data_IF_739680951449
#
_entry.id   IF_739680951449
#
_cell.length_a   1.000
_cell.length_b   1.000
_cell.length_c   1.000
_cell.angle_alpha   90.00
_cell.angle_beta   90.00
_cell.angle_gamma   90.00
#
_symmetry.space_group_name_H-M   'P 1'
#
loop_
_entity.id
_entity.type
_entity.pdbx_description
1 polymer ?
#
# COMPACT_ATOMS: atom_id res chain seq x y z
N UNK A 1 -3.29 14.23 -9.36
CA UNK A 1 -2.10 14.37 -9.43
C UNK A 1 -2.25 15.68 -9.04
N UNK A 2 -1.14 16.36 -8.36
CA UNK A 2 -0.97 17.61 -8.13
C UNK A 2 -0.88 18.14 -8.65
N UNK A 3 -0.87 19.60 -9.06
CA UNK A 3 -0.02 20.11 -9.96
C UNK A 3 1.45 20.87 -9.87
N UNK A 4 2.27 20.90 -10.57
CA UNK A 4 3.25 21.55 -10.85
C UNK A 4 3.61 22.61 -9.35
N UNK A 5 2.44 23.31 -9.22
CA UNK A 5 2.22 24.59 -7.99
C UNK A 5 2.23 24.18 -6.44
N UNK A 6 0.98 22.98 -6.75
CA UNK A 6 1.02 22.40 -5.47
C UNK A 6 1.98 21.34 -4.89
N UNK A 7 2.92 20.89 -6.15
CA UNK A 7 4.05 19.77 -5.74
C UNK A 7 5.31 20.75 -5.16
N UNK A 8 5.56 22.31 -5.21
CA UNK A 8 6.15 23.39 -4.37
C UNK A 8 5.60 23.97 -3.94
N UNK A 9 4.48 23.94 -3.24
CA UNK A 9 4.23 24.26 -2.06
C UNK A 9 4.31 23.42 -0.85
N UNK A 10 3.78 22.43 -1.30
CA UNK A 10 4.34 21.06 -0.32
C UNK A 10 5.95 20.87 -0.14
N UNK A 11 7.04 21.12 -1.17
CA UNK A 11 8.01 21.42 -0.93
C UNK A 11 8.61 22.30 0.35
N UNK A 12 7.90 23.82 0.15
CA UNK A 12 8.24 24.92 1.15
C UNK A 12 7.71 24.64 2.28
N UNK A 13 6.82 23.94 2.34
CA UNK A 13 5.91 23.51 3.78
C UNK A 13 6.85 22.22 4.58
N UNK A 14 7.62 21.54 4.11
CA UNK A 14 8.38 20.69 4.46
C UNK A 14 9.54 21.25 4.75
N UNK A 15 10.41 22.12 3.99
CA UNK A 15 11.41 23.14 4.48
C UNK A 15 11.39 23.70 5.38
N UNK A 16 10.35 24.55 5.73
CA UNK A 16 9.89 25.49 6.56
C UNK A 16 9.49 25.28 8.12
N UNK A 17 9.38 23.28 8.13
CA UNK A 17 9.10 22.48 9.47
C UNK A 17 10.44 21.49 9.43
N UNK A 18 11.25 21.51 8.63
CA UNK A 18 12.53 21.27 9.25
C UNK A 18 13.32 20.91 10.12
N UNK A 19 13.40 22.64 10.99
CA UNK A 19 14.22 22.72 11.90
C UNK A 19 13.11 22.11 13.32
N UNK A 20 11.91 22.12 13.29
CA UNK A 20 10.95 21.89 13.95
C UNK A 20 11.19 19.98 14.89
N UNK A 21 11.83 19.45 13.64
CA UNK A 21 11.63 17.61 13.66
C UNK A 21 13.11 17.61 13.60
N UNK A 22 14.14 17.52 14.20
CA UNK A 22 15.90 17.64 14.36
C UNK A 22 15.68 15.95 13.81
N UNK A 23 15.27 15.19 14.56
CA UNK A 23 15.94 13.71 14.81
C UNK A 23 14.83 13.01 13.40
N UNK A 24 14.36 13.63 12.69
CA UNK A 24 13.23 13.46 11.08
C UNK A 24 14.07 14.41 10.17
N UNK A 25 14.99 15.07 10.20
CA UNK A 25 15.71 16.10 9.04
C UNK A 25 16.41 15.60 7.93
N UNK A 26 16.70 14.03 8.01
CA UNK A 26 17.04 13.76 6.68
C UNK A 26 15.23 13.24 5.80
N UNK A 27 14.83 12.40 6.55
CA UNK A 27 13.19 12.18 5.89
C UNK A 27 13.40 13.43 5.37
N UNK A 28 12.56 14.60 5.90
CA UNK A 28 11.81 15.39 5.48
C UNK A 28 12.58 16.19 4.23
N UNK A 29 13.81 16.45 4.11
CA UNK A 29 14.92 16.79 3.46
C UNK A 29 14.53 16.13 1.70
N UNK A 30 14.33 14.67 2.27
CA UNK A 30 14.14 13.56 1.11
C UNK A 30 12.65 14.04 0.68
N UNK A 31 11.62 13.56 1.03
CA UNK A 31 10.22 14.21 0.96
C UNK A 31 10.65 15.52 -0.02
N UNK A 32 11.14 16.64 0.65
CA UNK A 32 10.76 17.99 0.34
C UNK A 32 11.73 17.80 -0.96
N UNK A 33 12.53 17.00 -1.17
CA UNK A 33 13.87 16.90 -2.50
C UNK A 33 12.83 16.31 -3.39
N UNK A 34 11.97 15.51 -3.33
CA UNK A 34 10.61 14.51 -4.39
C UNK A 34 9.89 15.46 -5.01
N UNK A 35 9.46 16.52 -3.54
CA UNK A 35 8.42 17.33 -3.83
C UNK A 35 8.75 18.58 -4.72
N UNK A 36 9.95 19.05 -4.73
CA UNK A 36 11.09 20.10 -5.97
C UNK A 36 10.84 19.40 -6.93
N UNK A 37 11.69 18.14 -6.94
CA UNK A 37 11.43 17.32 -8.69
C UNK A 37 10.12 17.18 -9.27
N UNK A 38 8.83 16.86 -8.77
CA UNK A 38 7.83 16.81 -8.70
C UNK A 38 7.72 18.44 -9.75
N UNK A 39 8.03 19.32 -8.81
CA UNK A 39 7.45 20.52 -9.37
C UNK A 39 8.32 20.93 -10.38
N UNK A 40 9.39 20.62 -11.17
CA UNK A 40 10.44 20.38 -12.25
C UNK A 40 12.09 21.13 -11.25
N UNK A 41 11.89 21.21 -10.24
CA UNK A 41 13.03 22.34 -9.82
C UNK A 41 14.13 21.14 -9.13
N UNK A 42 14.82 20.76 -10.29
CA UNK A 42 16.07 19.54 -9.90
C UNK A 42 16.99 20.22 -9.34
N UNK A 43 17.39 21.54 -9.33
CA UNK A 43 18.55 22.47 -8.69
C UNK A 43 18.25 22.13 -7.00
N UNK A 44 17.21 22.40 -6.79
CA UNK A 44 17.03 22.55 -5.04
C UNK A 44 16.49 20.97 -4.87
N UNK A 45 16.05 20.22 -5.47
CA UNK A 45 15.93 18.38 -5.14
C UNK A 45 17.75 18.28 -4.76
N UNK A 46 18.48 18.81 -5.93
CA UNK A 46 19.80 17.66 -5.51
C UNK A 46 20.40 19.05 -4.60
N UNK A 47 20.26 19.88 -4.22
CA UNK A 47 20.91 20.63 -2.68
C UNK A 47 20.41 19.99 -1.67
N UNK A 48 18.78 19.72 -1.49
CA UNK A 48 18.68 18.88 -0.65
C UNK A 48 19.23 17.52 0.00
N UNK A 49 18.98 16.62 -1.46
CA UNK A 49 19.45 15.56 -1.40
C UNK A 49 21.23 15.45 -0.85
N UNK A 50 21.64 16.55 -1.59
CA UNK A 50 23.28 16.74 -0.81
C UNK A 50 23.37 16.86 0.33
N UNK A 51 22.94 17.71 1.27
CA UNK A 51 22.58 17.42 2.29
C UNK A 51 22.35 16.74 3.50
N UNK A 52 21.48 15.72 2.68
CA UNK A 52 21.02 14.55 3.45
C UNK A 52 22.22 13.63 3.22
N UNK A 53 23.11 13.70 2.23
CA UNK A 53 24.82 13.19 2.39
C UNK A 53 25.36 13.33 3.21
N UNK A 54 25.40 14.58 3.16
CA UNK A 54 26.56 15.43 4.25
C UNK A 54 25.95 14.96 5.36
N UNK A 55 25.20 15.06 5.92
CA UNK A 55 24.19 14.69 7.22
C UNK A 55 24.72 13.02 7.80
N UNK A 56 25.22 12.38 7.18
CA UNK A 56 25.28 10.42 7.32
C UNK A 56 24.35 9.70 7.51
N UNK A 57 24.35 8.42 7.96
CA UNK A 57 23.39 8.26 8.70
C UNK A 57 22.19 7.05 7.94
N UNK A 58 20.89 6.62 8.53
CA UNK A 58 20.06 5.99 7.81
C UNK A 58 19.55 6.27 6.10
N UNK A 59 19.05 7.54 6.34
CA UNK A 59 18.68 8.10 5.37
C UNK A 59 19.63 8.74 3.89
N UNK A 60 20.92 8.37 4.16
CA UNK A 60 22.07 8.71 3.34
C UNK A 60 22.04 7.65 2.12
N UNK A 61 21.63 6.22 2.21
CA UNK A 61 21.63 5.20 1.30
C UNK A 61 20.15 5.57 0.53
N UNK A 62 19.12 6.00 0.55
CA UNK A 62 17.93 6.44 -0.49
C UNK A 62 18.15 7.86 -0.46
N UNK A 63 18.29 8.52 -0.19
CA UNK A 63 18.86 10.04 -0.58
C UNK A 63 19.90 9.62 -1.74
N UNK A 64 20.83 8.65 -1.82
CA UNK A 64 22.12 8.59 -2.76
C UNK A 64 21.25 8.27 -3.89
N UNK A 65 20.13 7.25 -3.88
CA UNK A 65 19.51 6.52 -4.98
C UNK A 65 18.58 7.53 -5.38
N UNK A 66 17.71 8.13 -4.97
CA UNK A 66 17.02 9.56 -5.39
C UNK A 66 17.72 10.72 -5.85
N UNK A 67 18.90 10.54 -5.53
CA UNK A 67 20.02 12.07 -6.07
C UNK A 67 20.19 10.91 -7.51
N UNK A 68 20.30 9.84 -8.03
CA UNK A 68 20.92 9.24 -8.97
C UNK A 68 19.12 9.25 -9.91
N UNK A 69 18.43 9.25 -9.25
CA UNK A 69 17.05 9.62 -10.06
C UNK A 69 17.13 10.95 -10.97
N UNK A 70 17.66 11.79 -10.41
CA UNK A 70 17.17 13.23 -10.65
C UNK A 70 18.34 13.66 -11.46
N UNK A 71 19.48 12.83 -10.98
CA UNK A 71 20.85 12.89 -12.59
C UNK A 71 19.93 12.39 -13.48
N UNK A 72 19.72 11.47 -13.46
CA UNK A 72 19.36 10.57 -14.99
C UNK A 72 18.50 11.07 -15.69
N UNK A 73 17.26 12.35 -15.01
CA UNK A 73 16.02 12.74 -15.56
C UNK A 73 16.79 14.03 -16.03
N UNK A 74 18.07 14.72 -15.82
CA UNK A 74 18.94 15.41 -16.45
C UNK A 74 19.61 15.12 -17.10
N UNK A 75 19.75 13.93 -17.79
CA UNK A 75 20.68 13.06 -18.78
C UNK A 75 22.24 13.01 -18.10
N UNK A 76 22.17 13.06 -17.08
CA UNK A 76 24.06 13.48 -16.01
C UNK A 76 24.38 12.12 -15.84
N UNK A 77 24.29 10.83 -16.61
CA UNK A 77 24.15 9.12 -16.77
C UNK A 77 25.01 8.98 -16.19
N UNK A 78 26.63 9.09 -15.98
CA UNK A 78 27.71 8.97 -15.21
C UNK A 78 27.48 9.29 -13.77
N UNK A 79 26.90 10.42 -13.33
CA UNK A 79 27.09 10.98 -11.86
C UNK A 79 25.81 10.17 -11.67
N UNK A 80 24.92 10.07 -12.45
CA UNK A 80 23.91 8.88 -11.42
C UNK A 80 24.46 7.48 -11.43
N UNK A 81 25.14 7.01 -12.33
CA UNK A 81 25.58 5.60 -12.08
C UNK A 81 27.05 5.55 -10.85
N UNK A 82 27.47 6.71 -11.08
CA UNK A 82 28.40 6.70 -9.83
C UNK A 82 27.83 7.15 -8.45
N UNK A 83 26.58 7.32 -7.91
CA UNK A 83 25.90 7.43 -6.92
C UNK A 83 25.40 5.91 -6.82
N UNK A 84 24.83 5.30 -7.87
CA UNK A 84 24.53 4.01 -7.09
C UNK A 84 25.75 2.99 -7.07
N UNK A 85 27.04 3.14 -7.43
CA UNK A 85 27.81 2.48 -7.13
C UNK A 85 28.61 3.01 -5.78
N UNK A 86 28.62 3.80 -5.48
CA UNK A 86 28.60 4.70 -4.29
C UNK A 86 27.72 3.49 -3.02
N UNK A 87 26.62 3.34 -3.42
CA UNK A 87 25.45 2.77 -2.65
C UNK A 87 26.29 1.70 -2.26
N UNK A 88 26.68 0.51 -3.34
CA UNK A 88 27.58 -0.29 -3.47
C UNK A 88 28.67 -0.29 -2.93
N UNK A 89 29.51 0.32 -2.68
CA UNK A 89 30.75 0.20 -1.55
C UNK A 89 30.15 0.69 -0.33
N UNK A 90 29.43 1.31 0.11
CA UNK A 90 28.87 1.80 1.75
C UNK A 90 28.14 0.80 1.90
N UNK A 91 27.72 -0.10 1.51
CA UNK A 91 26.59 -1.23 1.93
C UNK A 91 25.90 -1.36 2.89
N UNK A 92 25.24 -0.01 3.13
CA UNK A 92 23.80 -0.22 4.25
C UNK A 92 22.59 -1.25 4.41
N UNK A 93 23.09 -1.86 5.91
CA UNK A 93 22.21 -2.24 6.42
C UNK A 93 20.83 -2.63 5.94
N UNK A 94 20.15 -1.53 5.83
CA UNK A 94 19.02 -1.42 5.37
C UNK A 94 18.82 -2.10 3.81
N UNK A 95 17.54 -2.75 3.96
CA UNK A 95 17.24 -3.21 1.90
C UNK A 95 16.74 -2.20 1.47
N UNK A 96 15.86 -0.88 2.65
CA UNK A 96 15.50 0.28 1.38
C UNK A 96 16.09 1.03 0.41
N UNK A 97 17.64 1.02 0.67
CA UNK A 97 18.31 2.07 -0.52
C UNK A 97 18.64 0.65 -2.05
N UNK A 98 18.53 -0.63 -1.37
CA UNK A 98 18.59 -1.51 -2.51
C UNK A 98 17.30 -2.00 -3.53
N UNK A 99 15.89 -1.54 -2.31
CA UNK A 99 14.94 -1.90 -3.23
C UNK A 99 14.97 -0.69 -4.41
N UNK A 100 14.75 0.77 -3.83
CA UNK A 100 15.30 2.18 -4.70
C UNK A 100 15.81 1.81 -5.41
N UNK A 101 17.05 1.75 -5.56
CA UNK A 101 17.39 1.38 -6.66
C UNK A 101 17.09 0.40 -7.53
N UNK A 102 16.78 -0.91 -6.88
CA UNK A 102 16.32 -1.74 -8.14
C UNK A 102 15.04 -1.29 -9.37
N UNK A 103 14.32 -0.47 -8.46
CA UNK A 103 13.25 0.13 -9.44
C UNK A 103 12.91 1.33 -10.16
N UNK A 104 14.33 1.86 -9.56
CA UNK A 104 14.96 3.08 -10.24
C UNK A 104 15.86 2.41 -11.83
N UNK A 105 16.75 1.59 -11.55
CA UNK A 105 17.11 0.52 -12.80
C UNK A 105 16.35 -0.13 -13.72
N UNK A 106 15.42 -0.45 -13.09
CA UNK A 106 13.75 -2.09 -14.10
C UNK A 106 13.23 -0.48 -14.67
N UNK A 107 12.80 0.32 -13.84
CA UNK A 107 11.84 1.44 -14.75
C UNK A 107 12.86 2.25 -16.38
N UNK A 108 14.18 2.07 -15.85
CA UNK A 108 14.90 2.30 -17.14
C UNK A 108 15.52 1.01 -18.06
N UNK A 109 14.49 -0.19 -17.97
CA UNK A 109 14.85 -1.23 -18.57
C UNK A 109 16.17 -1.96 -18.46
N UNK A 110 16.74 -1.86 -17.52
CA UNK A 110 18.15 -2.19 -17.06
C UNK A 110 17.52 -3.89 -16.00
N UNK A 111 16.95 -4.94 -16.76
CA UNK A 111 16.30 -5.77 -15.81
C UNK A 111 17.58 -6.67 -15.10
N UNK A 112 18.99 -6.75 -16.02
CA UNK A 112 19.88 -7.80 -15.50
C UNK A 112 20.14 -7.15 -14.20
N UNK A 113 20.80 -5.58 -13.81
CA UNK A 113 20.88 -4.51 -12.61
C UNK A 113 19.84 -4.76 -11.77
N UNK A 114 18.61 -4.40 -12.51
CA UNK A 114 17.13 -4.24 -11.57
C UNK A 114 17.27 -5.82 -10.53
N UNK A 115 17.50 -7.09 -11.07
CA UNK A 115 17.60 -8.33 -10.34
C UNK A 115 18.68 -8.57 -9.74
N UNK A 116 20.30 -7.89 -9.77
CA UNK A 116 21.02 -7.47 -8.92
C UNK A 116 20.68 -6.74 -7.58
N UNK A 117 19.71 -5.88 -7.97
CA UNK A 117 19.66 -4.96 -6.89
C UNK A 117 18.71 -5.64 -5.74
N UNK A 118 17.20 -6.03 -6.97
CA UNK A 118 16.34 -6.96 -6.00
C UNK A 118 16.99 -7.58 -4.64
N UNK A 119 18.05 -8.60 -5.17
CA UNK A 119 18.44 -9.75 -4.69
C UNK A 119 19.32 -9.37 -3.31
N UNK A 120 19.85 -7.88 -3.30
CA UNK A 120 20.77 -7.21 -2.58
C UNK A 120 19.64 -6.70 -1.44
N UNK A 121 18.66 -6.28 -1.44
CA UNK A 121 17.68 -5.62 -1.21
C UNK A 121 16.77 -7.28 -0.44
N UNK A 122 16.63 -8.11 -0.72
CA UNK A 122 16.42 -9.11 0.02
C UNK A 122 17.13 -10.24 0.91
N UNK A 123 18.42 -9.86 0.47
CA UNK A 123 19.29 -10.29 1.55
C UNK A 123 19.52 -9.37 2.90
N UNK A 124 19.07 -8.49 3.02
CA UNK A 124 19.23 -7.30 3.93
C UNK A 124 17.68 -7.72 4.52
N UNK A 125 16.40 -8.33 4.26
CA UNK A 125 15.68 -8.48 4.89
C UNK A 125 15.55 -8.93 6.39
N UNK A 126 14.92 -9.04 7.04
CA UNK A 126 15.40 -9.79 8.61
C UNK A 126 14.36 -10.32 8.59
N UNK A 127 14.61 -11.80 9.84
CA UNK A 127 13.81 -12.74 9.86
C UNK A 127 12.33 -12.40 10.69
N UNK A 128 12.39 -11.15 10.55
CA UNK A 128 10.81 -10.43 11.54
C UNK A 128 10.49 -9.80 10.00
N UNK A 129 10.98 -9.00 9.07
CA UNK A 129 10.65 -9.05 7.66
C UNK A 129 10.13 -10.13 6.84
N UNK A 130 10.98 -11.20 6.52
CA UNK A 130 10.43 -12.33 6.55
C UNK A 130 9.14 -12.87 7.00
N UNK A 131 9.19 -13.10 7.87
CA UNK A 131 7.79 -13.42 8.86
C UNK A 131 7.01 -12.49 8.36
N UNK A 132 6.63 -11.80 8.68
CA UNK A 132 5.77 -11.02 8.29
C UNK A 132 5.03 -11.14 7.25
N UNK A 133 5.82 -11.41 5.71
CA UNK A 133 5.51 -11.84 4.62
C UNK A 133 4.48 -13.09 4.44
N UNK A 134 4.72 -13.76 5.55
CA UNK A 134 3.65 -15.14 6.05
C UNK A 134 2.99 -15.24 6.21
N UNK A 135 2.74 -14.48 7.26
CA UNK A 135 1.50 -13.74 7.58
C UNK A 135 0.21 -13.01 6.94
N UNK A 136 -0.95 -12.98 8.18
CA UNK A 136 -2.27 -12.65 7.14
C UNK A 136 -2.58 -11.41 6.40
N UNK A 137 -1.37 -10.75 6.46
CA UNK A 137 -1.18 -9.27 5.63
C UNK A 137 0.00 -9.41 4.85
N UNK A 138 1.03 -10.33 4.50
CA UNK A 138 1.76 -10.82 4.33
C UNK A 138 2.00 -10.54 2.56
N UNK A 139 0.88 -10.03 2.17
CA UNK A 139 1.14 -9.49 0.57
C UNK A 139 1.04 -7.98 0.79
N UNK A 140 1.62 -7.28 1.84
CA UNK A 140 1.16 -6.01 1.80
C UNK A 140 2.74 -5.60 3.18
N UNK A 141 3.20 -6.57 2.72
CA UNK A 141 4.74 -6.41 4.00
C UNK A 141 5.67 -5.84 2.89
N UNK A 142 6.40 -5.36 3.63
CA UNK A 142 8.04 -4.66 2.59
C UNK A 142 8.62 -5.66 2.26
N UNK A 143 8.64 -6.97 2.61
CA UNK A 143 8.93 -7.63 2.00
C UNK A 143 8.62 -8.44 0.79
N UNK A 144 7.19 -8.46 0.82
CA UNK A 144 6.75 -9.06 -0.70
C UNK A 144 6.79 -7.74 -1.49
N UNK A 145 6.98 -6.42 -1.28
CA UNK A 145 6.99 -5.47 -2.26
C UNK A 145 8.28 -6.06 -3.04
N UNK A 146 9.14 -6.52 -1.96
CA UNK A 146 10.85 -6.78 -2.44
C UNK A 146 10.22 -8.17 -3.52
N UNK A 147 10.03 -8.98 -2.74
CA UNK A 147 9.95 -9.97 -3.69
C UNK A 147 9.09 -10.36 -4.93
N UNK A 148 7.66 -9.65 -4.91
CA UNK A 148 7.49 -9.41 -5.76
C UNK A 148 8.13 -8.73 -7.02
N UNK A 149 8.70 -7.93 -7.30
CA UNK A 149 9.42 -7.04 -7.89
C UNK A 149 10.81 -7.98 -8.81
N UNK A 150 11.62 -8.31 -7.79
CA UNK A 150 12.38 -9.88 -7.89
C UNK A 150 12.02 -10.49 -9.32
N UNK A 151 10.49 -11.06 -8.67
CA UNK A 151 9.75 -11.93 -9.12
C UNK A 151 9.52 -11.89 -10.61
N UNK A 152 9.21 -10.07 -10.91
CA UNK A 152 8.62 -9.48 -11.79
C UNK A 152 9.50 -9.63 -13.20
N UNK A 153 11.16 -9.03 -12.78
CA UNK A 153 12.37 -9.09 -13.20
C UNK A 153 12.66 -10.16 -13.97
N UNK A 154 12.95 -11.57 -12.85
CA UNK A 154 13.04 -12.94 -12.83
C UNK A 154 12.55 -13.34 -14.48
N UNK A 155 11.38 -13.13 -14.15
CA UNK A 155 10.03 -13.23 -15.46
C UNK A 155 10.37 -12.84 -16.27
N UNK A 156 10.48 -11.65 -16.57
CA UNK A 156 11.30 -10.52 -17.69
C UNK A 156 12.29 -11.07 -18.44
N UNK A 157 13.17 -11.64 -17.74
CA UNK A 157 14.62 -11.98 -18.22
C UNK A 157 14.33 -13.87 -18.27
N UNK A 158 13.42 -14.11 -18.52
CA UNK A 158 12.67 -16.08 -18.70
C UNK A 158 13.51 -16.44 -17.92
N UNK A 159 13.89 -16.21 -16.18
CA UNK A 159 14.71 -17.12 -15.48
C UNK A 159 13.05 -17.42 -15.13
N UNK A 160 13.47 -18.84 -14.73
CA UNK A 160 12.61 -19.95 -13.72
C UNK A 160 12.05 -19.10 -12.80
N UNK A 161 10.82 -19.29 -11.83
CA UNK A 161 11.05 -19.33 -10.56
C UNK A 161 11.09 -20.03 -9.52
N UNK A 162 12.16 -19.25 -8.21
CA UNK A 162 12.87 -20.01 -7.03
C UNK A 162 11.83 -19.97 -6.08
N UNK A 163 11.75 -20.26 -4.78
CA UNK A 163 11.43 -20.86 -3.97
C UNK A 163 11.02 -19.46 -3.30
N UNK A 164 11.92 -18.64 -3.53
CA UNK A 164 11.21 -17.02 -3.14
C UNK A 164 10.40 -16.30 -4.17
N UNK A 165 10.40 -16.43 -5.14
CA UNK A 165 9.40 -15.77 -6.14
C UNK A 165 7.97 -16.49 -6.26
N UNK A 166 7.80 -18.05 -5.52
CA UNK A 166 6.93 -18.39 -5.38
C UNK A 166 6.32 -18.35 -4.28
N UNK A 167 6.61 -17.99 -2.72
CA UNK A 167 6.39 -17.55 -2.14
C UNK A 167 5.94 -16.30 -1.67
N UNK A 168 5.96 -15.05 -3.09
CA UNK A 168 5.20 -13.80 -3.31
C UNK A 168 3.95 -14.49 -3.36
N UNK A 169 3.01 -13.68 -2.65
CA UNK A 169 1.47 -13.00 -2.56
C UNK A 169 0.91 -13.20 -4.06
N UNK A 170 0.42 -13.52 -4.45
CA UNK A 170 -0.24 -12.84 -5.79
C UNK A 170 -1.51 -12.45 -5.59
N UNK A 171 -2.14 -11.40 -6.65
CA UNK A 171 -3.28 -10.69 -6.60
C UNK A 171 -4.34 -11.19 -6.27
N UNK A 172 -4.50 -12.61 -6.04
CA UNK A 172 -5.50 -13.25 -5.54
C UNK A 172 -5.44 -13.24 -3.78
N UNK A 173 -4.16 -12.85 -3.79
CA UNK A 173 -3.81 -12.67 -1.97
C UNK A 173 -4.02 -11.01 -1.12
N UNK A 174 -4.71 -10.12 -2.03
CA UNK A 174 -4.80 -9.24 -1.46
C UNK A 174 -5.53 -9.26 -0.62
N UNK A 175 -5.60 -8.22 0.77
CA UNK A 175 -5.98 -8.62 2.15
C UNK A 175 -7.04 -8.16 2.08
N UNK A 176 -8.22 -9.24 2.31
CA UNK A 176 -9.98 -8.94 2.46
C UNK A 176 -9.73 -8.42 4.07
N UNK A 177 -9.87 -6.80 3.90
CA UNK A 177 -9.82 -6.38 5.58
C UNK A 177 -11.73 -6.51 5.90
N UNK A 178 -11.53 -7.00 6.79
CA UNK A 178 -12.94 -7.86 7.62
C UNK A 178 -13.05 -6.98 9.12
N UNK A 179 -12.13 -6.53 9.59
CA UNK A 179 -12.60 -5.70 10.73
C UNK A 179 -12.26 -4.21 10.61
N UNK A 180 -12.73 -3.49 11.13
CA UNK A 180 -12.05 -2.01 11.40
C UNK A 180 -10.72 -1.58 12.10
N UNK A 181 -10.25 -2.44 12.87
CA UNK A 181 -9.20 -2.95 13.38
C UNK A 181 -8.05 -3.17 13.06
N UNK A 182 -8.32 -3.90 11.90
CA UNK A 182 -6.72 -4.35 10.96
C UNK A 182 -6.76 -3.55 9.82
N UNK A 183 -7.27 -2.75 9.43
CA UNK A 183 -7.12 -1.74 8.72
C UNK A 183 -6.75 -0.43 9.66
N UNK A 184 -7.58 -0.25 10.73
CA UNK A 184 -6.14 0.86 11.45
C UNK A 184 -5.04 0.79 11.67
N UNK A 185 -4.76 -0.87 12.18
CA UNK A 185 -3.41 -1.07 12.41
C UNK A 185 -2.43 -1.16 10.93
N UNK A 186 -3.06 -1.55 10.03
CA UNK A 186 -2.32 -1.37 8.30
C UNK A 186 -2.18 0.55 8.23
N UNK A 187 -2.89 1.38 8.92
CA UNK A 187 -2.27 2.78 8.48
C UNK A 187 -1.66 2.84 9.67
N UNK A 188 -1.40 2.79 10.62
CA UNK A 188 -0.74 3.29 11.85
C UNK A 188 0.79 2.77 11.75
N UNK A 189 0.80 1.72 10.92
CA UNK A 189 2.67 1.03 10.88
C UNK A 189 3.36 1.66 9.96
N UNK A 190 4.40 1.62 10.28
CA UNK A 190 5.63 2.47 9.31
C UNK A 190 5.21 1.95 8.03
N UNK A 191 4.49 2.50 6.81
CA UNK A 191 4.47 1.32 5.22
C UNK A 191 3.51 3.20 4.29
N UNK A 192 3.81 2.80 3.46
CA UNK A 192 2.86 3.95 2.29
C UNK A 192 1.60 3.33 2.50
N UNK A 193 0.28 4.42 2.27
CA UNK A 193 -0.63 4.40 2.44
C UNK A 193 -1.07 3.80 1.59
N UNK A 194 -1.88 2.61 1.31
CA UNK A 194 -2.47 2.03 -0.20
C UNK A 194 -3.90 3.24 -0.73
N UNK A 195 -3.31 2.92 -1.99
CA UNK A 195 -3.78 3.86 -2.89
C UNK A 195 -6.06 3.24 -3.02
N UNK A 196 -5.46 1.85 -3.01
CA UNK A 196 -7.03 1.16 -3.31
C UNK A 196 -6.91 0.08 -2.44
N UNK A 197 -8.31 0.27 -1.61
CA UNK A 197 -8.83 -0.90 -0.77
C UNK A 197 -10.12 -1.81 -0.84
N UNK A 198 -10.32 -2.53 -0.56
CA UNK A 198 -11.62 -3.50 -0.65
C UNK A 198 -11.89 -3.58 0.92
N UNK A 199 -12.98 -3.82 0.87
CA UNK A 199 -13.92 -4.04 1.89
C UNK A 199 -14.97 -4.97 2.10
N UNK A 200 -14.89 -6.07 2.94
CA UNK A 200 -15.98 -7.16 2.42
C UNK A 200 -16.39 -6.78 3.32
N UNK A 201 -17.66 -6.76 3.59
CA UNK A 201 -19.13 -6.09 4.66
C UNK A 201 -19.62 -7.46 4.51
N UNK A 202 -20.51 -7.98 5.45
CA UNK A 202 -22.34 -8.18 6.03
C UNK A 202 -23.13 -7.05 5.89
N UNK A 203 -23.86 -6.77 4.87
CA UNK A 203 -25.17 -5.97 4.60
C UNK A 203 -26.18 -6.22 5.69
N UNK A 204 -26.83 -5.26 6.66
CA UNK A 204 -27.21 -4.71 7.75
C UNK A 204 -28.53 -6.16 7.70
N UNK A 205 -29.18 -6.29 6.89
CA UNK A 205 -30.11 -7.31 6.73
C UNK A 205 -29.36 -9.39 7.22
N UNK A 206 -28.15 -8.91 6.64
CA UNK A 206 -27.47 -10.20 6.40
C UNK A 206 -26.77 -10.43 7.71
N UNK A 207 -26.24 -9.48 8.59
CA UNK A 207 -25.32 -9.54 9.74
C UNK A 207 -25.94 -10.70 10.80
N UNK A 208 -27.28 -11.04 11.16
CA UNK A 208 -27.75 -11.87 12.28
C UNK A 208 -27.89 -13.05 11.45
N UNK A 209 -28.47 -13.20 10.37
CA UNK A 209 -27.91 -14.60 9.69
C UNK A 209 -26.74 -15.04 9.60
N UNK A 210 -25.84 -14.40 9.13
CA UNK A 210 -24.09 -14.27 9.44
C UNK A 210 -23.64 -15.16 10.49
N UNK A 211 -24.06 -14.49 12.28
CA UNK A 211 -23.55 -14.42 13.40
C UNK A 211 -24.81 -15.73 13.23
N UNK A 212 -25.75 -16.09 12.95
CA UNK A 212 -26.55 -17.36 13.37
C UNK A 212 -25.60 -18.42 12.47
N UNK A 213 -25.50 -18.50 11.37
CA UNK A 213 -24.44 -19.43 10.71
C UNK A 213 -22.65 -19.64 10.95
N UNK A 214 -22.65 -19.02 11.80
CA UNK A 214 -20.88 -18.54 11.87
C UNK A 214 -20.48 -17.65 12.78
N UNK A 215 -20.84 -18.11 13.78
CA UNK A 215 -20.56 -17.37 15.16
C UNK A 215 -19.22 -17.01 15.36
N UNK A 216 -18.38 -17.58 15.38
CA UNK A 216 -17.06 -17.42 15.36
C UNK A 216 -16.42 -16.41 14.31
N UNK A 217 -16.95 -16.08 13.10
CA UNK A 217 -16.66 -15.08 12.28
C UNK A 217 -17.46 -14.06 12.00
N UNK A 218 -18.60 -13.55 12.67
CA UNK A 218 -19.69 -12.92 12.84
C UNK A 218 -20.05 -13.00 14.52
N UNK A 219 -19.22 -12.09 15.54
CA UNK A 219 -19.15 -12.26 16.90
C UNK A 219 -20.37 -11.11 17.33
N UNK A 220 -20.24 -10.28 16.74
CA UNK A 220 -21.26 -9.05 17.27
C UNK A 220 -22.68 -8.63 16.06
N UNK A 221 -23.40 -8.51 16.61
CA UNK A 221 -25.25 -8.39 15.79
C UNK A 221 -25.95 -6.88 15.55
N UNK A 222 -25.02 -6.15 16.42
CA UNK A 222 -25.89 -4.65 16.52
C UNK A 222 -25.20 -4.07 15.44
N UNK A 223 -25.87 -4.25 14.41
CA UNK A 223 -26.10 -3.92 12.80
C UNK A 223 -25.75 -1.95 12.32
N UNK A 224 -26.44 -1.36 13.64
CA UNK A 224 -26.28 0.16 13.45
C UNK A 224 -24.65 0.43 13.96
N UNK A 225 -24.38 0.08 15.60
CA UNK A 225 -23.04 0.05 15.44
C UNK A 225 -21.41 -0.42 14.64
N UNK A 226 -22.08 -1.61 13.83
CA UNK A 226 -20.94 -2.44 12.76
C UNK A 226 -20.55 -1.25 11.54
N UNK A 227 -21.66 -0.83 11.60
CA UNK A 227 -22.40 0.25 10.18
C UNK A 227 -21.43 1.69 10.59
N UNK A 228 -22.16 1.54 11.49
CA UNK A 228 -21.04 2.89 11.47
C UNK A 228 -19.92 3.28 11.73
N UNK A 229 -18.81 2.41 12.68
CA UNK A 229 -17.62 2.18 12.55
C UNK A 229 -17.39 1.73 11.56
N UNK A 230 -17.67 1.07 10.58
CA UNK A 230 -17.01 1.05 9.26
C UNK A 230 -17.64 2.32 7.98
N UNK A 231 -18.25 3.72 8.73
CA UNK A 231 -18.79 4.04 8.18
C UNK A 231 -17.35 5.53 8.16
N UNK A 232 -17.06 5.62 9.24
CA UNK A 232 -15.63 5.97 10.28
C UNK A 232 -14.66 5.48 9.44
N UNK A 233 -14.43 4.05 10.17
CA UNK A 233 -13.21 4.18 9.36
C UNK A 233 -12.88 3.97 7.87
N UNK A 234 -13.81 4.39 6.97
CA UNK A 234 -13.74 4.69 5.50
C UNK A 234 -13.62 6.35 5.21
N UNK A 235 -13.90 6.94 6.36
CA UNK A 235 -13.81 8.51 6.35
C UNK A 235 -12.00 8.34 6.72
N UNK A 236 -11.74 7.81 7.91
CA UNK A 236 -10.04 7.87 8.72
C UNK A 236 -9.50 7.56 7.29
N UNK A 237 -9.50 6.39 6.42
CA UNK A 237 -9.29 5.74 5.35
C UNK A 237 -8.61 7.14 4.27
N UNK A 238 -10.20 7.67 3.65
CA UNK A 238 -9.93 8.67 2.89
C UNK A 238 -8.91 9.72 3.03
N UNK A 239 -9.01 10.11 4.38
CA UNK A 239 -8.34 11.20 4.59
C UNK A 239 -6.97 10.88 5.12
N UNK A 240 -7.04 9.81 5.30
CA UNK A 240 -5.27 9.06 5.26
C UNK A 240 -4.54 8.84 3.81
N UNK A 241 -5.21 9.70 2.96
CA UNK A 241 -4.95 9.48 1.60
C UNK A 241 -5.32 7.79 0.81
N UNK A 242 -6.20 7.31 1.10
CA UNK A 242 -6.85 6.03 0.11
C UNK A 242 -7.57 6.70 -1.15
N UNK A 243 -7.31 6.41 -2.21
CA UNK A 243 -7.72 7.23 -3.19
C UNK A 243 -9.12 6.54 -3.50
N UNK A 244 -9.36 5.27 -3.20
CA UNK A 244 -10.41 4.75 -3.70
C UNK A 244 -10.53 3.68 -2.47
N UNK A 245 -12.15 3.71 -2.14
CA UNK A 245 -12.40 2.40 -1.12
C UNK A 245 -13.30 1.98 -1.98
N UNK A 246 -13.43 0.46 -1.98
CA UNK A 246 -14.56 -0.09 -2.49
C UNK A 246 -15.18 -1.52 -1.60
N UNK A 247 -16.45 -1.29 -1.17
CA UNK A 247 -16.98 -1.68 -0.54
C UNK A 247 -17.53 -2.94 -1.45
N UNK A 248 -17.61 -4.60 -0.64
CA UNK A 248 -18.33 -5.59 -1.67
C UNK A 248 -19.02 -6.02 -0.19
N UNK A 249 -20.42 -6.47 -1.30
CA UNK A 249 -21.14 -6.93 -0.16
C UNK A 249 -21.38 -8.86 0.19
N UNK A 250 -20.93 -8.96 0.70
CA UNK A 250 -21.30 -10.47 1.26
C UNK A 250 -23.03 -11.04 2.11
N UNK A 251 -23.14 -12.09 1.28
CA UNK A 251 -24.33 -12.40 1.95
C UNK A 251 -24.11 -14.26 2.27
N UNK A 252 -25.07 -14.69 3.22
CA UNK A 252 -24.88 -15.96 3.91
C UNK A 252 -24.84 -16.81 2.40
N UNK A 253 -26.03 -16.52 1.62
CA UNK A 253 -26.23 -17.26 0.53
C UNK A 253 -24.75 -17.32 -0.62
N UNK A 254 -25.02 -16.31 -0.91
CA UNK A 254 -23.26 -16.17 -1.98
C UNK A 254 -22.31 -16.99 -1.43
N UNK A 255 -21.71 -16.62 0.09
CA UNK A 255 -20.81 -17.30 0.66
C UNK A 255 -20.86 -18.96 0.61
N UNK A 256 -22.23 -19.35 0.93
CA UNK A 256 -22.30 -20.88 0.88
C UNK A 256 -22.36 -21.46 -0.45
N UNK A 257 -22.64 -20.68 -1.18
CA UNK A 257 -22.79 -21.02 -2.78
C UNK A 257 -21.61 -21.55 -3.57
N UNK A 258 -21.22 -20.27 -3.06
CA UNK A 258 -19.09 -20.34 -3.27
C UNK A 258 -18.48 -21.60 -2.71
N UNK A 259 -18.55 -21.65 -1.41
CA UNK A 259 -17.81 -22.60 -0.70
C UNK A 259 -18.18 -24.06 -0.61
N UNK A 260 -19.08 -24.08 -1.08
CA UNK A 260 -20.46 -25.51 -1.76
C UNK A 260 -19.02 -25.92 -3.16
N UNK A 261 -19.04 -24.69 -4.43
CA UNK A 261 -18.63 -24.89 -5.71
C UNK A 261 -17.30 -25.22 -5.18
N UNK A 262 -16.38 -24.36 -4.68
CA UNK A 262 -14.93 -24.39 -4.29
C UNK A 262 -14.62 -25.44 -3.60
N UNK A 263 -15.03 -26.39 -2.86
CA UNK A 263 -14.64 -26.93 -1.91
C UNK A 263 -13.98 -26.24 -0.73
N UNK A 264 -14.53 -25.59 -0.14
CA UNK A 264 -13.67 -24.57 0.95
C UNK A 264 -14.71 -24.59 1.92
N UNK A 265 -14.48 -23.85 3.20
CA UNK A 265 -15.06 -23.47 4.61
C UNK A 265 -15.34 -22.38 4.28
N UNK A 266 -16.81 -21.70 4.52
CA UNK A 266 -16.90 -20.28 4.82
C UNK A 266 -16.39 -19.95 5.56
N UNK A 267 -16.16 -20.34 7.01
CA UNK A 267 -15.19 -19.75 8.14
C UNK A 267 -13.76 -19.76 7.35
N UNK A 268 -13.15 -19.93 6.75
CA UNK A 268 -12.01 -20.13 6.24
C UNK A 268 -11.88 -18.55 5.68
N UNK A 269 -10.85 -17.97 5.97
CA UNK A 269 -10.58 -16.29 5.21
C UNK A 269 -10.40 -16.66 3.93
N UNK A 270 -9.31 -17.97 3.50
CA UNK A 270 -9.31 -17.95 1.94
C UNK A 270 -10.51 -18.01 1.09
N UNK A 271 -11.36 -19.13 1.89
CA UNK A 271 -12.87 -19.21 1.02
C UNK A 271 -13.73 -17.30 0.86
N UNK A 272 -13.99 -16.72 1.57
CA UNK A 272 -13.97 -15.59 1.95
C UNK A 272 -13.38 -14.30 1.18
N UNK A 273 -12.12 -14.46 0.77
CA UNK A 273 -11.51 -13.71 -0.57
C UNK A 273 -11.86 -14.52 -1.65
N UNK A 274 -11.58 -15.80 -2.31
CA UNK A 274 -12.48 -16.18 -3.00
C UNK A 274 -13.62 -15.82 -3.38
N UNK A 275 -14.39 -15.53 -2.56
CA UNK A 275 -15.80 -15.34 -2.58
C UNK A 275 -16.16 -13.62 -3.06
N UNK A 276 -15.07 -12.86 -2.34
CA UNK A 276 -14.56 -11.41 -2.32
C UNK A 276 -14.67 -11.02 -4.02
N UNK A 277 -13.93 -11.76 -4.53
CA UNK A 277 -13.61 -11.47 -5.63
C UNK A 277 -13.90 -12.17 -6.97
N UNK A 278 -15.00 -13.06 -6.57
CA UNK A 278 -16.51 -13.77 -7.60
C UNK A 278 -17.21 -12.49 -7.41
N UNK A 279 -17.67 -11.49 -6.49
CA UNK A 279 -18.26 -10.49 -6.63
C UNK A 279 -17.94 -9.20 -7.05
N UNK A 280 -16.60 -8.72 -7.50
CA UNK A 280 -16.37 -7.94 -7.74
C UNK A 280 -16.39 -8.21 -8.90
N UNK A 281 -15.82 -9.23 -9.55
CA UNK A 281 -16.02 -9.65 -11.01
C UNK A 281 -17.13 -9.94 -11.66
N UNK A 282 -18.15 -10.13 -10.96
CA UNK A 282 -19.54 -9.72 -11.47
C UNK A 282 -20.31 -8.32 -11.30
N UNK A 283 -19.36 -7.18 -10.82
CA UNK A 283 -19.78 -5.92 -10.94
C UNK A 283 -20.68 -5.96 -9.76
N UNK A 284 -20.36 -6.98 -8.62
CA UNK A 284 -21.23 -6.80 -6.96
C UNK A 284 -20.68 -5.73 -6.61
N UNK A 285 -19.64 -5.11 -6.48
CA UNK A 285 -18.83 -4.00 -5.70
C UNK A 285 -19.57 -2.29 -6.03
N UNK A 286 -19.26 -1.41 -4.74
CA UNK A 286 -19.96 -0.60 -4.34
C UNK A 286 -18.97 0.13 -4.31
N UNK A 287 -18.52 1.27 -5.15
CA UNK A 287 -17.51 2.77 -4.90
C UNK A 287 -18.05 3.28 -3.42
N UNK A 288 -16.77 3.78 -2.50
CA UNK A 288 -17.25 4.07 -1.55
C UNK A 288 -16.71 5.85 -2.00
N UNK A 289 -16.89 7.05 -1.41
CA UNK A 289 -18.41 6.90 -0.89
C UNK A 289 -19.67 6.78 -2.06
N UNK A 290 -21.03 6.26 -1.67
CA UNK A 290 -22.00 6.37 -2.78
C UNK A 290 -21.89 7.27 -3.10
N UNK A 291 -22.25 7.58 -4.67
CA UNK A 291 -23.39 9.09 -5.08
C UNK A 291 -24.65 9.51 -4.10
N UNK A 292 -24.91 10.80 -3.55
CA UNK A 292 -25.86 11.14 -2.39
C UNK A 292 -26.69 10.72 -2.61
N UNK A 293 -27.88 10.37 -3.71
CA UNK A 293 -29.14 9.78 -3.70
C UNK A 293 -28.72 8.39 -3.98
N UNK A 294 -27.79 7.58 -4.24
CA UNK A 294 -27.91 6.12 -4.58
C UNK A 294 -28.00 5.38 -3.24
N UNK A 295 -28.21 4.43 -3.72
CA UNK A 295 -29.08 3.44 -2.16
C UNK A 295 -27.69 3.45 -1.55
N UNK A 296 -27.77 3.35 -0.27
CA UNK A 296 -27.12 3.17 1.05
C UNK A 296 -25.91 1.99 0.85
N UNK A 297 -24.62 1.93 0.90
CA UNK A 297 -23.66 0.82 1.08
C UNK A 297 -24.04 -0.44 2.00
N UNK A 298 -24.54 0.10 2.99
CA UNK A 298 -25.07 -0.80 4.18
C UNK A 298 -26.08 -1.82 3.89
N UNK A 299 -26.80 -1.46 2.92
CA UNK A 299 -28.13 -2.65 2.68
C UNK A 299 -29.51 -2.24 2.91
N UNK A 300 -29.20 -1.44 3.25
CA UNK A 300 -30.60 -0.48 3.63
C UNK A 300 -31.69 0.05 2.56
N UNK A 301 -31.14 0.36 1.52
CA UNK A 301 -31.68 0.74 0.64
C UNK A 301 -32.22 2.01 1.07
N UNK A 302 -32.17 2.75 1.60
CA UNK A 302 -32.08 4.25 1.70
C UNK A 302 -31.47 5.07 1.17
N UNK A 303 -31.27 6.42 0.81
CA UNK A 303 -29.95 7.26 0.16
C UNK A 303 -29.15 7.61 0.92
N UNK A 304 -28.09 7.62 0.37
CA UNK A 304 -26.70 7.27 0.91
C UNK A 304 -26.86 8.33 2.14
N UNK A 305 -26.93 9.95 2.01
CA UNK A 305 -27.09 10.84 2.61
C UNK A 305 -28.64 10.72 3.60
N UNK A 306 -28.90 10.25 3.68
CA UNK A 306 -29.98 9.92 4.48
C UNK A 306 -29.82 8.59 5.41
N UNK A 307 -28.64 7.96 5.69
CA UNK A 307 -28.10 6.70 6.14
C UNK A 307 -26.68 6.80 6.66
N UNK A 308 -26.07 6.11 6.17
CA UNK A 308 -24.74 6.32 6.86
C UNK A 308 -23.52 7.52 6.34
N UNK A 309 -24.42 8.04 4.38
CA UNK A 309 -23.77 9.21 4.59
C UNK A 309 -24.25 10.48 5.10
N UNK A 310 -24.95 10.86 6.11
CA UNK A 310 -25.54 11.52 7.13
C UNK A 310 -24.04 12.16 7.64
N UNK A 311 -24.33 13.41 7.80
CA UNK A 311 -23.15 14.05 8.56
C UNK A 311 -23.07 13.83 10.08
N UNK A 312 -22.50 13.05 11.28
CA UNK A 312 -22.83 13.24 12.84
C UNK A 312 -22.73 14.43 12.89
N UNK A 313 -23.81 15.10 13.70
CA UNK A 313 -23.72 16.16 14.41
C UNK A 313 -22.67 15.76 15.64
N UNK A 314 -21.28 15.78 15.60
CA UNK A 314 -20.20 16.48 17.01
C UNK A 314 -21.28 16.99 18.35
#
# INVERSE_FOLDING_TARGET
MPTDTEAAEIARELEAQVDDFPDERGEILIEAAESWRRAGDHERAIELLTEVLALGGEDSGSARVMLADVLFDLDRVDEARAQLDALRRERPSSPAPYHLAAELVESRDDLDEALTWFNMAVARLTEQEMAQQRGEFGAFSYANNILAGRRRVRSALGLPADELDESVATPAQRPVFNDPEEISDALTGPGPTPREIRVLFWPRDELRRAHETWPQVVQHTDADSMVRDRELANRELSDAGVARITMVPLTVAKLTQFAARAGGDPTDEATRGGCMQEIVAEGGAISWPPARNAPCWCGSRAKYKKCCGLPHLD
#
